data_IF_199331396200
#
_entry.id   IF_199331396200
#
_cell.length_a   1.000
_cell.length_b   1.000
_cell.length_c   1.000
_cell.angle_alpha   90.00
_cell.angle_beta   90.00
_cell.angle_gamma   90.00
#
_symmetry.space_group_name_H-M   'P 1'
#
loop_
_entity.id
_entity.type
_entity.pdbx_description
1 polymer ?
#
# COMPACT_ATOMS: atom_id res chain seq x y z
N UNK A 1 -14.10 23.14 -10.82
CA UNK A 1 -14.76 24.05 -9.96
C UNK A 1 -14.08 25.44 -10.06
N UNK A 2 -14.49 26.11 -9.95
CA UNK A 2 -14.07 27.57 -9.86
C UNK A 2 -14.69 28.22 -8.48
N UNK A 3 -13.93 29.07 -8.05
CA UNK A 3 -14.28 30.15 -6.64
C UNK A 3 -15.12 29.15 -5.33
N UNK A 4 -14.09 27.59 -5.16
CA UNK A 4 -14.97 26.99 -4.31
C UNK A 4 -14.69 26.99 -2.92
N UNK A 5 -14.94 27.37 -1.92
CA UNK A 5 -14.97 27.39 -0.85
C UNK A 5 -14.23 25.97 -0.19
N UNK A 6 -13.08 26.00 1.15
CA UNK A 6 -13.08 25.26 1.73
C UNK A 6 -13.49 23.53 1.95
N UNK A 7 -14.90 24.09 2.22
CA UNK A 7 -15.74 23.10 2.75
C UNK A 7 -16.48 22.48 1.77
N UNK A 8 -16.47 23.12 0.03
CA UNK A 8 -16.92 22.15 -0.88
C UNK A 8 -15.89 21.20 -1.60
N UNK A 9 -14.89 22.17 -1.05
CA UNK A 9 -13.40 20.53 -1.58
C UNK A 9 -13.59 19.50 -0.50
N UNK A 10 -13.86 19.86 0.70
CA UNK A 10 -14.23 18.65 1.53
C UNK A 10 -15.44 18.01 1.32
N UNK A 11 -16.45 18.49 1.00
CA UNK A 11 -17.94 17.37 0.83
C UNK A 11 -17.76 16.66 -0.11
N UNK A 12 -17.26 17.39 -1.38
CA UNK A 12 -16.84 16.43 -2.21
C UNK A 12 -15.69 15.40 -2.08
N UNK A 13 -14.82 15.84 -1.49
CA UNK A 13 -13.85 14.74 -1.27
C UNK A 13 -14.86 13.71 -0.25
N UNK A 14 -15.45 14.24 0.56
CA UNK A 14 -16.24 12.84 1.06
C UNK A 14 -17.32 12.12 0.98
N UNK A 15 -17.75 13.25 -0.15
CA UNK A 15 -19.20 12.68 -1.35
C UNK A 15 -18.27 11.33 -1.95
N UNK A 16 -17.33 11.88 -2.68
CA UNK A 16 -16.41 10.96 -3.63
C UNK A 16 -16.49 9.50 -2.62
N UNK A 17 -15.30 9.85 -1.66
CA UNK A 17 -15.40 8.40 -0.96
C UNK A 17 -16.55 7.64 -0.47
N UNK A 18 -17.96 8.23 0.19
CA UNK A 18 -19.14 7.50 0.27
C UNK A 18 -19.32 7.02 -0.84
N UNK A 19 -19.05 7.10 -2.33
CA UNK A 19 -19.81 6.44 -3.65
C UNK A 19 -18.26 5.40 -3.82
N UNK A 20 -17.35 5.10 -2.42
CA UNK A 20 -16.50 3.85 -2.50
C UNK A 20 -15.54 4.09 -3.51
N UNK A 21 -15.10 5.42 -3.88
CA UNK A 21 -14.23 5.70 -5.10
C UNK A 21 -12.60 6.35 -4.13
N UNK A 22 -11.82 5.71 -4.51
CA UNK A 22 -10.49 6.20 -4.07
C UNK A 22 -9.74 7.54 -4.46
N UNK A 23 -10.04 8.22 -3.64
CA UNK A 23 -9.63 9.39 -3.71
C UNK A 23 -8.12 10.41 -3.49
N UNK A 24 -7.44 10.59 -4.60
CA UNK A 24 -6.45 11.27 -4.20
C UNK A 24 -6.72 13.07 -4.78
N UNK A 25 -6.23 13.61 -3.49
CA UNK A 25 -6.43 15.15 -3.73
C UNK A 25 -5.23 15.68 -3.10
N UNK A 26 -4.80 17.08 -4.37
CA UNK A 26 -3.41 17.79 -4.27
C UNK A 26 -3.77 19.16 -4.20
N UNK A 27 -3.20 19.95 -3.15
CA UNK A 27 -3.79 21.16 -2.35
C UNK A 27 -2.55 21.80 -1.84
N UNK A 28 -2.01 23.15 -2.23
CA UNK A 28 -0.76 24.01 -1.43
C UNK A 28 -0.79 24.67 -0.54
N UNK A 29 -2.54 25.02 -0.25
CA UNK A 29 -3.03 25.84 0.83
C UNK A 29 -3.82 25.66 1.47
N UNK A 30 -3.40 26.41 3.29
CA UNK A 30 -3.98 26.29 4.57
C UNK A 30 -5.15 25.07 4.60
N UNK A 31 -6.42 25.82 3.47
CA UNK A 31 -7.75 25.97 3.20
C UNK A 31 -7.85 24.51 2.76
N UNK A 32 -6.53 24.20 1.88
CA UNK A 32 -6.89 22.52 1.80
C UNK A 32 -6.67 21.07 2.43
N UNK A 33 -5.92 21.89 3.69
CA UNK A 33 -5.32 20.67 5.01
C UNK A 33 -6.85 20.23 5.19
N UNK A 34 -8.00 20.25 5.46
CA UNK A 34 -9.15 19.70 5.99
C UNK A 34 -9.65 18.40 5.17
N UNK A 35 -9.63 18.97 3.57
CA UNK A 35 -9.65 18.03 2.59
C UNK A 35 -8.93 16.98 2.29
N UNK A 36 -7.50 17.44 2.10
CA UNK A 36 -6.24 16.80 2.12
C UNK A 36 -6.31 15.50 3.23
N UNK A 37 -6.50 15.80 4.21
CA UNK A 37 -6.81 15.12 5.55
C UNK A 37 -7.52 13.69 5.11
N UNK A 38 -9.12 14.28 4.50
CA UNK A 38 -10.12 13.24 4.58
C UNK A 38 -10.04 12.29 3.36
N UNK A 39 -8.77 12.98 2.28
CA UNK A 39 -8.44 12.28 1.13
C UNK A 39 -7.98 10.70 1.75
N UNK A 40 -7.90 9.74 0.52
CA UNK A 40 -7.07 8.70 1.30
C UNK A 40 -5.61 8.82 0.69
N UNK A 41 -5.29 9.73 -0.17
CA UNK A 41 -4.05 10.19 -0.57
C UNK A 41 -3.96 11.98 -0.87
N UNK A 42 -3.53 12.10 0.50
CA UNK A 42 -3.16 14.05 -0.10
C UNK A 42 -1.72 14.38 -0.64
N UNK A 43 -1.96 14.85 -1.79
CA UNK A 43 -0.46 15.17 -1.93
C UNK A 43 -0.44 17.04 -1.90
N UNK A 44 0.70 17.54 -0.87
CA UNK A 44 1.07 18.83 -0.64
C UNK A 44 2.42 19.45 -1.70
N UNK A 45 2.23 20.62 -2.27
CA UNK A 45 3.64 21.22 -2.94
C UNK A 45 4.77 21.24 -2.06
N UNK A 46 5.82 20.84 -2.37
CA UNK A 46 6.90 21.31 -1.47
C UNK A 46 7.57 22.63 -1.01
N UNK A 47 7.29 23.33 -2.48
CA UNK A 47 7.61 24.91 -2.58
C UNK A 47 6.59 25.94 -2.45
N UNK A 48 5.55 25.61 -2.81
CA UNK A 48 4.54 26.35 -3.27
C UNK A 48 3.83 25.91 -2.04
N UNK A 49 3.89 24.72 -1.41
CA UNK A 49 2.79 24.48 -0.24
C UNK A 49 3.03 25.20 1.27
N UNK A 50 2.22 25.00 1.77
CA UNK A 50 2.09 25.88 3.16
C UNK A 50 2.47 24.86 3.93
N UNK A 51 3.08 25.01 5.36
CA UNK A 51 3.53 24.25 6.21
C UNK A 51 1.77 23.02 6.68
N UNK A 52 0.94 24.05 7.08
CA UNK A 52 -0.34 23.20 7.19
C UNK A 52 -0.95 22.38 6.32
N UNK A 53 -0.48 22.68 4.84
CA UNK A 53 -1.39 21.77 3.63
C UNK A 53 0.45 20.34 3.77
N UNK A 54 1.17 20.75 4.05
CA UNK A 54 2.38 19.93 4.36
C UNK A 54 2.20 18.79 5.01
N UNK A 55 1.39 19.48 6.27
CA UNK A 55 1.36 18.25 7.56
C UNK A 55 0.23 17.63 7.33
N UNK A 56 -0.82 18.19 6.74
CA UNK A 56 -1.88 17.29 6.59
C UNK A 56 -1.72 16.51 5.25
N UNK A 57 -1.29 16.57 4.50
CA UNK A 57 -0.80 15.38 3.62
C UNK A 57 0.43 14.28 3.53
N UNK A 58 0.04 13.36 2.91
CA UNK A 58 0.59 12.00 3.13
C UNK A 58 1.43 12.04 2.36
N UNK A 59 1.92 12.51 0.90
CA UNK A 59 3.03 12.91 0.38
C UNK A 59 3.38 13.97 -0.14
N UNK A 60 4.50 14.32 -0.01
CA UNK A 60 5.34 15.86 -0.86
C UNK A 60 5.53 15.57 -1.65
N UNK A 61 5.69 16.22 -2.74
CA UNK A 61 6.08 16.49 -3.81
C UNK A 61 6.71 18.02 -3.88
N UNK A 62 8.44 17.48 -3.60
CA UNK A 62 9.38 18.40 -3.89
C UNK A 62 10.10 19.37 -4.70
N UNK A 63 9.63 18.56 -6.01
CA UNK A 63 9.84 19.98 -6.93
C UNK A 63 8.72 20.34 -7.79
N UNK A 64 7.56 20.13 -6.56
CA UNK A 64 6.16 20.66 -7.37
C UNK A 64 5.89 20.63 -8.85
N UNK A 65 6.52 19.48 -9.24
CA UNK A 65 5.83 18.33 -10.44
C UNK A 65 4.69 17.74 -9.82
N UNK A 66 3.33 18.11 -11.30
CA UNK A 66 2.24 17.07 -11.20
C UNK A 66 3.13 15.72 -11.96
N UNK A 67 3.83 16.18 -12.55
CA UNK A 67 4.60 14.41 -13.07
C UNK A 67 4.92 13.47 -11.89
N UNK A 68 5.29 13.70 -10.99
CA UNK A 68 5.75 13.37 -9.94
C UNK A 68 4.69 12.43 -9.12
N UNK A 69 3.25 13.02 -9.46
CA UNK A 69 1.87 12.56 -9.18
C UNK A 69 2.17 11.19 -10.18
N UNK A 70 2.31 11.31 -11.39
CA UNK A 70 1.87 10.20 -12.32
C UNK A 70 2.86 8.76 -11.88
N UNK A 71 4.63 8.99 -11.49
CA UNK A 71 5.42 8.46 -11.12
C UNK A 71 4.91 7.47 -9.90
N UNK A 72 4.33 8.35 -9.10
CA UNK A 72 4.03 7.79 -7.42
C UNK A 72 2.65 6.27 -7.75
N UNK A 73 1.86 7.38 -8.76
CA UNK A 73 0.72 5.81 -9.03
C UNK A 73 1.64 4.87 -9.81
N UNK A 74 2.75 4.84 -11.02
CA UNK A 74 3.08 4.15 -11.53
C UNK A 74 3.80 2.93 -10.21
N UNK A 75 4.88 3.60 -9.26
CA UNK A 75 5.25 2.85 -8.61
C UNK A 75 4.54 2.19 -7.65
N UNK A 76 2.97 3.05 -6.80
CA UNK A 76 2.00 2.20 -6.59
C UNK A 76 1.51 0.94 -6.85
N UNK A 77 0.73 1.34 -8.28
CA UNK A 77 0.88 -0.01 -9.05
C UNK A 77 2.01 -1.24 -9.11
N UNK A 78 2.93 -1.18 -8.94
CA UNK A 78 4.31 -1.59 -9.40
C UNK A 78 4.68 -2.82 -7.73
N UNK A 79 4.39 -1.76 -6.95
CA UNK A 79 4.33 -2.61 -5.54
C UNK A 79 3.15 -3.60 -5.10
N UNK A 80 1.98 -3.20 -5.90
CA UNK A 80 1.01 -3.51 -5.39
C UNK A 80 0.51 -5.13 -6.16
N UNK A 81 1.71 -5.35 -7.63
CA UNK A 81 2.10 -6.54 -8.53
C UNK A 81 2.88 -7.31 -7.70
N UNK A 82 3.96 -6.83 -7.07
CA UNK A 82 4.93 -7.17 -6.25
C UNK A 82 4.37 -8.11 -4.84
N UNK A 83 3.83 -7.15 -4.35
CA UNK A 83 2.96 -7.84 -3.26
C UNK A 83 1.83 -8.99 -3.45
N UNK A 84 1.62 -8.92 -4.03
CA UNK A 84 0.66 -10.24 -4.73
C UNK A 84 1.02 -11.16 -5.30
N UNK A 85 2.18 -11.12 -6.01
CA UNK A 85 3.37 -12.30 -6.37
C UNK A 85 3.94 -13.04 -4.86
N UNK A 86 4.52 -12.03 -3.98
CA UNK A 86 4.71 -12.56 -2.92
C UNK A 86 3.69 -13.11 -2.25
N UNK A 87 2.73 -12.88 -2.13
CA UNK A 87 1.57 -13.51 -1.02
C UNK A 87 1.02 -15.01 -1.97
N UNK A 88 1.34 -14.91 -3.18
CA UNK A 88 0.86 -16.22 -4.20
C UNK A 88 2.07 -17.04 -3.63
N UNK A 89 3.39 -16.40 -3.70
CA UNK A 89 4.16 -17.89 -3.22
C UNK A 89 4.23 -18.30 -2.07
N UNK A 90 3.96 -17.37 -1.01
CA UNK A 90 3.99 -17.94 0.29
C UNK A 90 2.58 -18.62 0.77
N UNK A 91 1.44 -18.28 -0.06
CA UNK A 91 0.86 -19.31 -0.24
C UNK A 91 0.52 -20.69 -0.68
N UNK A 92 1.47 -20.60 -1.57
CA UNK A 92 1.55 -22.04 -2.72
C UNK A 92 2.60 -22.88 -1.84
N UNK A 93 3.37 -22.12 -0.70
CA UNK A 93 4.48 -23.33 -0.27
C UNK A 93 3.67 -23.86 1.45
N UNK A 94 3.00 -22.70 1.99
CA UNK A 94 2.41 -23.14 2.62
C UNK A 94 1.36 -24.41 2.68
N UNK A 95 0.68 -24.21 1.36
CA UNK A 95 -0.49 -25.07 1.04
C UNK A 95 0.57 -26.81 0.59
N UNK A 96 1.46 -26.43 0.01
CA UNK A 96 2.37 -27.64 -0.07
C UNK A 96 2.82 -28.73 1.03
N UNK A 97 3.00 -27.39 1.88
CA UNK A 97 3.55 -28.26 3.14
C UNK A 97 2.55 -28.91 4.23
N UNK A 98 1.62 -28.26 3.90
CA UNK A 98 0.08 -28.47 4.52
C UNK A 98 -0.03 -30.14 4.03
N UNK A 99 -0.27 -30.27 2.78
CA UNK A 99 -0.55 -31.77 1.97
C UNK A 99 0.72 -32.38 1.82
N UNK A 100 1.60 -32.06 2.04
CA UNK A 100 2.98 -32.84 2.14
C UNK A 100 2.72 -33.36 3.71
N UNK A 101 2.85 -32.35 5.23
CA UNK A 101 2.18 -32.98 6.03
C UNK A 101 1.02 -34.15 6.17
N UNK A 102 -0.03 -33.72 5.45
CA UNK A 102 -1.64 -34.24 5.76
C UNK A 102 -1.13 -35.97 5.64
N UNK A 103 -0.43 -36.21 4.23
CA UNK A 103 -0.18 -37.26 3.07
C UNK A 103 0.87 -37.97 4.07
N UNK A 104 1.91 -37.58 4.38
CA UNK A 104 2.98 -38.31 4.95
C UNK A 104 2.91 -38.60 6.33
N UNK A 105 1.98 -38.04 7.18
CA UNK A 105 1.37 -38.66 8.27
C UNK A 105 0.26 -39.52 7.88
N UNK A 106 -0.55 -39.66 7.39
CA UNK A 106 -1.56 -40.73 6.33
C UNK A 106 -0.97 -41.69 6.05
N UNK A 107 0.09 -41.52 5.21
CA UNK A 107 0.96 -43.26 4.63
C UNK A 107 1.60 -43.33 5.43
N UNK A 108 2.81 -42.67 6.07
CA UNK A 108 4.14 -43.11 6.81
C UNK A 108 3.74 -42.97 7.99
N UNK A 109 3.04 -42.60 8.39
CA UNK A 109 2.44 -42.45 10.35
C UNK A 109 3.51 -41.65 10.98
N UNK A 110 4.39 -40.92 10.46
CA UNK A 110 5.79 -40.22 10.33
C UNK A 110 5.45 -39.12 9.39
N UNK A 111 5.53 -37.63 10.14
CA UNK A 111 5.69 -36.24 9.32
C UNK A 111 7.01 -36.20 8.62
N UNK A 112 7.42 -36.36 7.37
CA UNK A 112 8.62 -36.35 6.50
C UNK A 112 9.37 -35.17 6.91
N UNK A 113 8.78 -34.04 7.33
CA UNK A 113 9.26 -32.58 8.02
C UNK A 113 8.74 -32.08 9.52
N UNK A 114 9.69 -32.43 10.52
CA UNK A 114 9.91 -32.13 11.51
C UNK A 114 9.30 -30.39 11.79
N UNK A 115 8.72 -30.22 12.92
CA UNK A 115 8.38 -28.81 13.21
C UNK A 115 9.34 -28.14 13.27
N UNK A 116 10.66 -28.05 13.44
CA UNK A 116 11.45 -27.05 13.52
C UNK A 116 11.93 -26.85 11.90
N UNK A 117 11.87 -27.67 11.38
CA UNK A 117 12.27 -27.17 9.46
C UNK A 117 11.46 -26.58 8.84
N UNK A 118 9.91 -27.27 9.19
CA UNK A 118 9.06 -26.36 8.35
C UNK A 118 9.09 -24.68 9.39
N UNK A 119 9.73 -24.46 10.09
CA UNK A 119 9.95 -23.51 10.84
C UNK A 119 10.97 -22.61 10.08
N UNK A 120 12.43 -23.35 9.67
CA UNK A 120 12.98 -22.90 9.13
C UNK A 120 12.55 -22.12 6.99
N UNK A 121 12.36 -23.21 6.97
CA UNK A 121 11.26 -22.81 5.70
C UNK A 121 10.85 -21.76 5.22
N UNK A 122 9.81 -21.30 6.55
CA UNK A 122 8.69 -19.66 6.41
C UNK A 122 10.40 -19.25 6.95
N UNK A 123 10.77 -19.12 7.89
CA UNK A 123 11.83 -17.97 8.24
C UNK A 123 12.38 -17.66 6.81
N UNK A 124 13.18 -18.65 6.22
CA UNK A 124 13.95 -18.25 5.34
C UNK A 124 13.00 -17.50 3.79
N UNK A 125 11.74 -18.03 3.63
CA UNK A 125 10.84 -17.99 2.86
C UNK A 125 10.31 -15.98 3.48
N UNK A 126 9.86 -16.05 4.21
CA UNK A 126 10.04 -14.54 5.09
C UNK A 126 10.79 -13.49 4.72
N UNK A 127 12.38 -14.11 4.90
CA UNK A 127 13.02 -12.95 4.85
C UNK A 127 13.26 -13.09 3.35
N UNK A 128 13.52 -13.98 2.60
CA UNK A 128 14.10 -13.74 1.32
C UNK A 128 12.95 -12.82 0.40
N UNK A 129 11.33 -12.94 0.95
CA UNK A 129 10.56 -12.56 0.31
C UNK A 129 9.99 -11.53 0.36
N UNK A 130 10.71 -10.72 1.67
CA UNK A 130 10.34 -9.09 2.00
C UNK A 130 11.66 -8.84 1.54
N UNK A 131 12.67 -9.29 1.50
CA UNK A 131 14.10 -8.78 0.34
C UNK A 131 13.75 -8.45 -1.29
N UNK A 132 12.97 -9.07 -1.77
CA UNK A 132 12.33 -9.58 -2.91
C UNK A 132 10.72 -8.03 -3.20
N UNK A 133 10.30 -7.91 -1.79
CA UNK A 133 9.26 -6.62 -1.30
C UNK A 133 9.86 -5.28 -1.74
N UNK A 134 11.62 -5.26 -0.93
CA UNK A 134 12.25 -4.02 -0.68
C UNK A 134 12.81 -3.54 -2.28
N UNK A 135 13.33 -4.18 -2.94
CA UNK A 135 13.79 -4.04 -4.27
C UNK A 135 12.90 -3.92 -5.53
#
# INVERSE_FOLDING_TARGET
MARSSPDDKYLITTGLKKLDHVVAMTGDGTNDAPALKKADIGFAMGIAGTEVAKEASGIILLDDNFVSIVTAMKWGRNIFDSIRKFLQFQLTVNFVALVMAFVGGAILRESPLNPIQMLWVNLIMDTLASLALAT
#
